data_IF_453364498727
#
_entry.id   IF_453364498727
#
_cell.length_a   1.000
_cell.length_b   1.000
_cell.length_c   1.000
_cell.angle_alpha   90.00
_cell.angle_beta   90.00
_cell.angle_gamma   90.00
#
_symmetry.space_group_name_H-M   'P 1'
#
loop_
_entity.id
_entity.type
_entity.pdbx_description
1 polymer ?
#
# COMPACT_ATOMS: atom_id res chain seq x y z
N UNK A 1 -18.27 -44.07 51.27
CA UNK A 1 -17.83 -44.60 52.22
C UNK A 1 -16.21 -44.56 51.91
N UNK A 2 -16.07 -43.94 53.06
CA UNK A 2 -14.62 -44.81 53.89
C UNK A 2 -13.69 -45.25 53.03
N UNK A 3 -12.58 -44.93 53.31
CA UNK A 3 -11.60 -44.40 55.18
C UNK A 3 -10.15 -43.70 54.91
N UNK A 4 -10.28 -42.99 56.07
CA UNK A 4 -8.92 -42.26 56.50
C UNK A 4 -7.97 -43.06 56.66
N UNK A 5 -6.87 -42.78 57.12
CA UNK A 5 -5.27 -43.38 57.41
C UNK A 5 -4.65 -42.48 57.83
N UNK A 6 -4.12 -42.07 59.11
CA UNK A 6 -3.44 -41.15 59.80
C UNK A 6 -2.34 -41.98 59.86
N UNK A 7 -0.92 -41.61 59.94
CA UNK A 7 0.51 -41.77 60.71
C UNK A 7 1.37 -41.03 60.29
N UNK A 8 2.58 -40.66 61.42
CA UNK A 8 2.79 -39.91 62.58
C UNK A 8 4.03 -39.42 62.52
N UNK A 9 4.40 -38.77 62.80
CA UNK A 9 5.52 -37.42 63.16
C UNK A 9 6.87 -38.60 63.60
N UNK A 10 8.07 -37.88 62.73
CA UNK A 10 9.13 -38.05 63.46
C UNK A 10 10.13 -36.38 63.17
N UNK A 11 10.46 -35.85 64.25
CA UNK A 11 11.37 -34.66 64.65
C UNK A 11 12.97 -34.92 64.55
N UNK A 12 13.76 -34.44 63.56
CA UNK A 12 15.05 -34.64 63.51
C UNK A 12 15.68 -33.28 63.19
N UNK A 13 15.77 -32.30 64.88
CA UNK A 13 16.31 -31.18 64.68
C UNK A 13 17.41 -31.51 63.72
N UNK A 14 18.24 -30.40 62.89
CA UNK A 14 19.47 -29.93 62.07
C UNK A 14 19.80 -28.42 62.26
N UNK A 15 20.77 -28.11 62.80
CA UNK A 15 21.50 -26.68 62.82
C UNK A 15 21.40 -26.21 61.25
N UNK A 16 21.32 -24.52 61.51
CA UNK A 16 20.85 -23.72 60.81
C UNK A 16 22.45 -23.08 60.53
N UNK A 17 23.10 -23.52 59.45
CA UNK A 17 24.16 -22.46 58.76
C UNK A 17 23.22 -21.97 58.02
N UNK A 18 23.70 -20.26 58.30
CA UNK A 18 23.01 -19.21 57.43
C UNK A 18 24.26 -18.97 56.76
N UNK A 19 24.24 -19.17 55.42
CA UNK A 19 24.61 -18.54 54.56
C UNK A 19 23.88 -17.52 53.82
N UNK A 20 24.23 -16.09 53.65
CA UNK A 20 23.97 -15.04 53.25
C UNK A 20 24.07 -14.92 51.76
N UNK A 21 23.63 -15.31 50.70
CA UNK A 21 23.54 -15.18 49.24
C UNK A 21 22.91 -13.64 49.07
N UNK A 22 24.46 -12.82 49.16
CA UNK A 22 23.75 -11.83 48.31
C UNK A 22 22.64 -11.76 46.77
N UNK A 23 21.81 -11.40 46.63
CA UNK A 23 21.54 -11.69 45.35
C UNK A 23 22.26 -10.71 43.90
N UNK A 24 23.21 -11.48 42.97
CA UNK A 24 24.21 -10.53 41.89
C UNK A 24 22.81 -10.63 40.90
N UNK A 25 22.01 -9.53 40.91
CA UNK A 25 21.39 -9.00 39.59
C UNK A 25 22.14 -9.14 38.37
N UNK A 26 21.48 -10.27 37.85
CA UNK A 26 21.91 -10.41 36.70
C UNK A 26 21.25 -9.37 35.93
N UNK A 27 21.71 -8.74 35.26
CA UNK A 27 21.06 -7.57 34.04
C UNK A 27 21.36 -8.66 33.29
N UNK A 28 19.95 -8.93 33.11
CA UNK A 28 19.43 -9.75 30.81
C UNK A 28 20.19 -8.35 30.26
N UNK A 29 20.26 -9.18 29.15
CA UNK A 29 20.46 -8.61 27.98
C UNK A 29 19.53 -7.32 27.51
N UNK A 30 19.83 -6.31 27.58
CA UNK A 30 18.99 -5.09 27.42
C UNK A 30 18.09 -5.98 25.92
N UNK A 31 16.67 -6.15 25.93
CA UNK A 31 16.52 -6.30 24.26
C UNK A 31 16.72 -4.86 23.60
N UNK A 32 17.67 -5.36 22.88
CA UNK A 32 17.64 -4.05 21.69
C UNK A 32 16.63 -4.16 20.91
N UNK A 33 15.99 -2.53 20.92
CA UNK A 33 15.20 -2.27 20.16
C UNK A 33 15.32 -3.01 18.85
N UNK A 34 14.69 -4.08 18.30
CA UNK A 34 14.89 -4.11 17.07
C UNK A 34 14.71 -3.30 16.19
N UNK A 35 15.73 -2.76 14.79
CA UNK A 35 15.73 -1.66 14.30
C UNK A 35 14.49 -1.10 13.73
N UNK A 36 13.59 0.15 13.86
CA UNK A 36 12.67 0.45 13.46
C UNK A 36 12.87 -0.17 11.80
N UNK A 37 11.59 -0.85 11.95
CA UNK A 37 11.85 -1.22 10.19
C UNK A 37 12.20 0.01 9.30
N UNK A 38 13.06 -0.58 8.40
CA UNK A 38 13.65 0.62 7.54
C UNK A 38 12.62 0.95 6.48
N UNK A 39 12.15 2.67 6.54
CA UNK A 39 11.26 3.00 5.41
C UNK A 39 11.55 2.12 4.35
N UNK A 40 10.73 1.68 3.78
CA UNK A 40 11.04 0.89 2.26
C UNK A 40 10.28 2.07 1.67
N UNK A 41 11.08 2.72 1.37
CA UNK A 41 10.73 4.54 0.13
C UNK A 41 11.72 3.46 -0.93
N UNK A 42 10.90 3.71 -2.36
CA UNK A 42 11.62 3.82 -3.27
C UNK A 42 12.20 5.23 -3.53
N UNK A 43 12.83 5.55 -3.89
CA UNK A 43 14.02 6.80 -4.64
C UNK A 43 14.39 7.74 -2.77
N UNK A 44 14.61 8.64 -3.09
CA UNK A 44 15.22 9.42 -1.73
C UNK A 44 14.08 10.19 -1.28
N UNK A 45 12.87 10.60 -1.77
CA UNK A 45 11.91 11.25 -0.99
C UNK A 45 11.07 10.57 -0.12
N UNK A 46 10.68 10.87 1.02
CA UNK A 46 9.82 10.56 2.21
C UNK A 46 8.77 10.33 2.27
N UNK A 47 7.71 9.86 2.14
CA UNK A 47 6.35 9.13 2.42
C UNK A 47 5.60 10.95 3.08
N UNK A 48 6.40 11.23 4.51
CA UNK A 48 6.19 12.56 5.37
C UNK A 48 6.13 13.52 4.06
N UNK A 49 7.17 13.92 3.60
CA UNK A 49 7.37 14.89 2.66
C UNK A 49 6.26 15.09 1.70
N UNK A 50 6.01 13.96 0.98
CA UNK A 50 4.74 14.06 -0.05
C UNK A 50 3.76 14.48 0.86
N UNK A 51 3.04 14.07 1.86
CA UNK A 51 1.99 13.66 2.81
C UNK A 51 1.76 15.03 3.14
N UNK A 52 2.70 15.76 3.21
CA UNK A 52 2.84 17.27 3.88
C UNK A 52 2.09 17.98 2.80
N UNK A 53 2.08 18.33 1.48
CA UNK A 53 1.94 18.59 0.49
C UNK A 53 0.21 18.34 0.36
N UNK A 54 -0.44 17.26 0.23
CA UNK A 54 -1.72 16.65 0.29
C UNK A 54 -2.23 16.82 1.49
N UNK A 55 -2.37 17.20 2.18
CA UNK A 55 -3.34 17.78 3.24
C UNK A 55 -4.45 18.54 3.37
N UNK A 56 -4.83 18.95 2.50
CA UNK A 56 -6.01 20.27 1.54
C UNK A 56 -6.03 19.29 0.38
N UNK A 57 -7.31 19.46 0.32
CA UNK A 57 -8.06 18.95 -1.16
C UNK A 57 -8.23 20.13 -1.82
N UNK A 58 -8.37 20.87 -2.65
CA UNK A 58 -9.06 21.42 -3.81
C UNK A 58 -9.74 20.32 -4.74
N UNK A 59 -10.74 20.16 -4.63
CA UNK A 59 -11.98 19.08 -5.43
C UNK A 59 -11.80 19.45 -6.70
N UNK A 60 -11.67 19.08 -7.72
CA UNK A 60 -11.64 18.92 -9.50
C UNK A 60 -12.38 17.89 -9.85
N UNK A 61 -12.80 16.93 -9.37
CA UNK A 61 -13.67 16.04 -9.78
C UNK A 61 -15.51 16.62 -9.39
N UNK A 62 -15.96 16.41 -10.88
CA UNK A 62 -17.63 16.91 -10.45
C UNK A 62 -18.50 15.79 -9.48
N UNK A 63 -18.06 16.14 -8.49
CA UNK A 63 -18.52 15.07 -7.75
C UNK A 63 -18.04 14.16 -6.58
N UNK A 64 -18.19 13.25 -6.24
CA UNK A 64 -16.97 12.30 -5.43
C UNK A 64 -17.55 10.33 -5.91
N UNK A 65 -16.43 9.69 -5.55
CA UNK A 65 -15.97 8.46 -5.73
C UNK A 65 -16.77 7.58 -4.45
N UNK A 66 -16.87 6.38 -4.96
CA UNK A 66 -17.04 5.14 -3.58
C UNK A 66 -15.55 4.15 -3.61
N UNK A 67 -15.45 3.84 -2.49
CA UNK A 67 -14.78 2.68 -2.53
C UNK A 67 -15.13 1.57 -2.95
N UNK A 68 -16.19 1.39 -2.81
CA UNK A 68 -17.08 -0.22 -3.21
C UNK A 68 -18.26 0.09 -3.84
N UNK A 69 -19.10 -0.64 -4.73
CA UNK A 69 -20.33 -0.48 -4.56
C UNK A 69 -21.30 -0.21 -3.73
N UNK A 70 -21.44 -0.73 -3.13
CA UNK A 70 -21.88 -0.59 -1.54
C UNK A 70 -22.05 0.45 -0.48
N UNK A 71 -20.67 0.96 -1.18
CA UNK A 71 -20.35 2.18 -0.24
C UNK A 71 -20.81 3.30 -0.40
N UNK A 72 -20.85 4.88 0.41
CA UNK A 72 -21.18 5.99 0.13
C UNK A 72 -19.80 6.87 -0.95
N UNK A 73 -20.26 7.87 -1.60
CA UNK A 73 -19.48 8.37 -2.45
C UNK A 73 -18.88 9.34 -1.71
N UNK A 74 -17.72 9.25 -1.20
CA UNK A 74 -17.02 10.37 -0.01
C UNK A 74 -15.58 10.55 -0.42
N UNK A 75 -14.93 10.01 -1.55
CA UNK A 75 -13.66 10.34 -2.05
C UNK A 75 -13.12 11.66 -3.20
N UNK A 76 -13.18 12.74 -3.33
CA UNK A 76 -12.81 13.70 -4.48
C UNK A 76 -11.56 13.68 -5.06
N UNK A 77 -11.48 13.83 -5.81
CA UNK A 77 -10.12 13.75 -6.37
C UNK A 77 -9.52 15.36 -6.54
N UNK A 78 -8.63 15.55 -6.11
CA UNK A 78 -8.05 16.67 -5.67
C UNK A 78 -7.11 17.39 -6.79
N UNK A 79 -6.96 18.42 -6.82
CA UNK A 79 -5.95 19.25 -7.84
C UNK A 79 -4.51 19.68 -7.12
N UNK A 80 -3.55 19.79 -7.60
CA UNK A 80 -2.81 20.39 -6.76
C UNK A 80 -1.35 21.06 -8.09
N UNK A 81 -0.52 21.88 -7.80
CA UNK A 81 0.86 22.34 -9.11
C UNK A 81 1.43 20.93 -9.05
N UNK A 82 1.15 20.32 -10.48
CA UNK A 82 1.42 20.09 -11.19
C UNK A 82 1.30 18.19 -11.35
N UNK A 83 0.28 18.04 -10.10
CA UNK A 83 -0.48 16.90 -9.68
C UNK A 83 -1.90 16.73 -9.54
N UNK A 84 -2.37 15.23 -9.86
CA UNK A 84 -3.50 15.22 -9.04
C UNK A 84 -3.49 14.07 -7.64
N UNK A 85 -4.73 14.31 -6.98
CA UNK A 85 -4.18 13.43 -5.47
C UNK A 85 -5.49 12.70 -5.40
N UNK A 86 -5.61 11.47 -4.64
CA UNK A 86 -6.71 11.19 -3.74
C UNK A 86 -6.34 10.48 -2.63
N UNK A 87 -7.46 10.17 -1.57
CA UNK A 87 -6.88 9.36 -0.74
C UNK A 87 -8.23 8.45 -0.22
N UNK A 88 -8.15 7.13 -0.42
CA UNK A 88 -8.82 5.99 -0.35
C UNK A 88 -8.52 5.08 0.24
N UNK A 89 -9.39 3.88 0.00
CA UNK A 89 -8.43 2.55 0.21
C UNK A 89 -7.66 1.90 -1.24
N UNK A 90 -7.31 0.61 -0.80
CA UNK A 90 -6.83 -0.23 -1.62
C UNK A 90 -7.48 -1.48 -2.46
N UNK A 91 -8.17 -1.87 -2.99
CA UNK A 91 -8.51 -3.11 -3.86
C UNK A 91 -7.39 -3.39 -4.55
N UNK A 92 -7.46 -4.57 -4.75
CA UNK A 92 -6.44 -5.42 -5.70
C UNK A 92 -6.70 -5.76 -7.30
N UNK A 93 -6.27 -5.27 -8.02
CA UNK A 93 -6.42 -5.24 -9.13
C UNK A 93 -5.26 -6.53 -9.52
N UNK A 94 -6.16 -7.51 -10.19
CA UNK A 94 -5.39 -8.43 -10.96
C UNK A 94 -5.23 -8.66 -12.13
N UNK A 95 -5.88 -7.98 -12.62
CA UNK A 95 -6.27 -7.77 -14.48
C UNK A 95 -4.85 -7.77 -15.12
N UNK A 96 -5.17 -8.14 -16.49
CA UNK A 96 -4.11 -8.53 -17.42
C UNK A 96 -3.34 -9.59 -17.53
N UNK A 97 -2.18 -9.88 -17.78
CA UNK A 97 -1.15 -11.32 -18.01
C UNK A 97 -1.63 -12.32 -16.95
N UNK A 98 -1.96 -13.09 -16.93
CA UNK A 98 -2.41 -14.33 -16.68
C UNK A 98 -1.21 -15.33 -15.78
N UNK A 99 -1.16 -15.00 -15.09
CA UNK A 99 -0.07 -15.26 -13.52
C UNK A 99 -0.03 -16.06 -12.62
N UNK A 100 0.64 -16.88 -11.42
CA UNK A 100 0.03 -17.36 -10.47
C UNK A 100 -0.70 -16.85 -9.33
N UNK A 101 -0.80 -15.93 -9.44
CA UNK A 101 -1.51 -15.36 -8.26
C UNK A 101 -2.73 -14.41 -9.18
N UNK A 102 -2.31 -14.09 -10.26
CA UNK A 102 -3.34 -13.20 -10.80
C UNK A 102 -3.78 -14.34 -11.98
N UNK A 103 -5.52 -14.87 -11.50
CA UNK A 103 -5.71 -15.83 -12.53
C UNK A 103 -7.58 -15.54 -12.00
N UNK A 104 -8.37 -16.35 -12.83
CA UNK A 104 -9.71 -16.25 -12.55
C UNK A 104 -10.14 -17.51 -11.27
N UNK A 105 -8.70 -18.59 -11.10
CA UNK A 105 -8.99 -19.28 -9.80
C UNK A 105 -8.90 -18.32 -8.50
N UNK A 106 -8.12 -17.26 -8.63
CA UNK A 106 -7.41 -15.96 -7.76
C UNK A 106 -7.91 -14.85 -7.49
N UNK A 107 -8.66 -14.62 -8.41
CA UNK A 107 -9.54 -13.33 -8.20
C UNK A 107 -10.89 -13.86 -9.14
N UNK A 108 -12.28 -13.58 -8.88
CA UNK A 108 -13.15 -13.74 -8.72
C UNK A 108 -13.56 -12.77 -10.22
N UNK A 109 -13.11 -11.57 -9.83
CA UNK A 109 -13.14 -10.63 -11.25
C UNK A 109 -12.20 -9.88 -12.31
N UNK A 110 -11.09 -11.44 -11.87
CA UNK A 110 -10.34 -10.85 -12.90
C UNK A 110 -10.73 -10.86 -14.47
N UNK A 111 -10.24 -9.60 -15.14
CA UNK A 111 -10.02 -9.89 -16.53
C UNK A 111 -8.65 -9.76 -17.40
N UNK A 112 -8.51 -10.11 -18.26
CA UNK A 112 -7.17 -10.78 -18.85
C UNK A 112 -6.81 -9.85 -20.09
N UNK A 113 -6.97 -8.97 -19.59
CA UNK A 113 -6.81 -7.26 -20.13
C UNK A 113 -6.56 -6.16 -19.27
N UNK A 114 -5.60 -5.50 -19.89
CA UNK A 114 -5.54 -3.69 -18.96
C UNK A 114 -5.88 -2.50 -20.02
N UNK A 115 -6.16 -1.91 -19.86
CA UNK A 115 -6.94 -0.80 -20.53
C UNK A 115 -5.35 0.29 -21.42
N UNK A 116 -4.18 -0.26 -20.52
CA UNK A 116 -2.88 0.14 -21.41
C UNK A 116 -2.07 -1.00 -21.55
N UNK A 117 -1.54 -1.34 -22.08
CA UNK A 117 -0.35 -2.64 -22.77
C UNK A 117 0.82 -1.58 -22.85
N UNK A 118 1.71 -3.09 -23.04
CA UNK A 118 3.06 -3.36 -22.58
C UNK A 118 3.74 -2.70 -24.05
N UNK A 119 4.99 -2.40 -24.41
CA UNK A 119 5.13 -2.12 -25.84
C UNK A 119 5.07 -2.87 -26.50
N UNK A 120 5.44 -4.59 -26.23
CA UNK A 120 5.08 -4.87 -27.15
C UNK A 120 3.29 -5.73 -27.10
N UNK A 121 2.11 -4.76 -26.84
CA UNK A 121 0.78 -4.62 -27.25
C UNK A 121 0.32 -6.18 -26.43
N UNK A 122 0.90 -6.03 -25.63
CA UNK A 122 0.32 -7.36 -24.59
C UNK A 122 -0.58 -6.71 -23.23
N UNK A 123 -1.50 -6.93 -22.17
CA UNK A 123 -1.55 -6.54 -21.41
C UNK A 123 -0.27 -6.84 -20.14
N UNK A 124 -0.87 -5.75 -18.85
CA UNK A 124 0.57 -5.47 -17.79
C UNK A 124 0.27 -7.00 -16.96
N UNK A 125 1.50 -6.56 -16.42
CA UNK A 125 1.67 -7.98 -15.43
C UNK A 125 1.43 -7.52 -14.04
N UNK A 126 -0.36 -7.62 -13.45
CA UNK A 126 -0.01 -7.30 -12.12
C UNK A 126 0.75 -7.82 -10.86
N UNK A 127 0.89 -9.36 -11.26
CA UNK A 127 1.90 -9.62 -9.93
C UNK A 127 3.03 -9.08 -10.28
N UNK A 128 4.10 -8.34 -11.33
CA UNK A 128 5.33 -7.76 -11.36
C UNK A 128 5.42 -6.49 -11.58
N UNK A 129 4.23 -5.67 -11.96
CA UNK A 129 4.65 -3.91 -12.13
C UNK A 129 3.69 -3.49 -11.37
N UNK A 130 3.78 -2.70 -10.18
CA UNK A 130 2.97 -1.58 -9.59
C UNK A 130 2.45 -0.80 -10.82
N UNK A 131 1.14 -0.61 -10.77
CA UNK A 131 0.33 0.31 -11.29
C UNK A 131 -0.93 0.80 -10.54
N UNK A 132 -1.46 1.55 -10.80
CA UNK A 132 -2.65 2.40 -9.90
C UNK A 132 -3.67 2.03 -11.47
N UNK A 133 -5.34 1.93 -11.32
CA UNK A 133 -6.40 1.77 -11.88
C UNK A 133 -6.90 3.38 -11.44
N UNK A 134 -7.23 3.84 -12.45
CA UNK A 134 -7.84 5.54 -12.94
C UNK A 134 -9.38 4.99 -12.71
N UNK A 135 -10.49 5.52 -12.26
CA UNK A 135 -12.42 5.48 -12.80
C UNK A 135 -12.11 5.70 -14.16
N UNK A 136 -13.01 5.09 -15.64
CA UNK A 136 -12.91 5.42 -16.27
C UNK A 136 -13.88 6.87 -16.87
N UNK A 137 -13.71 7.60 -17.68
CA UNK A 137 -14.12 8.92 -17.52
C UNK A 137 -15.24 8.35 -17.70
N UNK A 138 -16.06 9.64 -16.96
CA UNK A 138 -17.28 10.21 -16.94
C UNK A 138 -17.51 11.33 -16.71
N UNK A 139 -18.85 11.78 -15.92
CA UNK A 139 -19.12 12.81 -15.89
C UNK A 139 -19.01 13.39 -14.72
N UNK A 140 -18.32 12.42 -13.36
CA UNK A 140 -17.77 12.46 -12.18
C UNK A 140 -16.21 13.20 -12.54
N UNK A 141 -15.23 12.64 -13.32
CA UNK A 141 -13.97 13.08 -13.51
C UNK A 141 -13.56 12.45 -15.27
N UNK A 142 -12.80 13.28 -15.96
CA UNK A 142 -12.11 12.81 -17.30
C UNK A 142 -10.38 12.91 -16.75
N UNK A 143 -9.74 11.85 -16.30
CA UNK A 143 -8.64 11.70 -16.14
C UNK A 143 -7.83 13.10 -17.06
N UNK A 144 -7.58 12.03 -18.61
CA UNK A 144 -7.07 12.73 -19.65
C UNK A 144 -7.03 14.09 -19.50
N UNK A 145 -8.29 14.85 -19.56
CA UNK A 145 -8.16 16.41 -19.21
C UNK A 145 -7.05 16.69 -18.22
N UNK A 146 -7.53 16.29 -17.32
CA UNK A 146 -6.52 16.71 -15.88
C UNK A 146 -4.64 15.99 -16.46
N UNK A 147 -4.44 16.17 -17.37
CA UNK A 147 -3.27 15.48 -17.92
C UNK A 147 -2.28 14.13 -17.79
N UNK A 148 -3.46 13.07 -16.98
CA UNK A 148 -2.84 11.68 -16.86
C UNK A 148 -3.39 10.91 -17.67
N UNK A 149 -2.43 9.95 -17.97
CA UNK A 149 -2.75 8.42 -18.92
C UNK A 149 -1.94 7.81 -18.73
N UNK A 150 -2.29 6.89 -19.81
CA UNK A 150 -1.46 5.67 -19.52
C UNK A 150 0.18 5.50 -19.87
N UNK A 151 0.71 4.91 -18.67
CA UNK A 151 2.21 5.30 -18.75
C UNK A 151 2.64 6.34 -17.48
N UNK A 152 1.73 7.12 -17.24
CA UNK A 152 1.01 8.34 -16.48
C UNK A 152 2.36 8.16 -14.97
N UNK A 153 3.11 8.24 -14.24
CA UNK A 153 3.43 8.13 -12.87
C UNK A 153 3.05 8.59 -11.97
N UNK A 154 2.95 7.63 -11.30
CA UNK A 154 1.84 8.05 -9.44
C UNK A 154 3.16 7.56 -8.45
N UNK A 155 3.11 8.34 -7.40
CA UNK A 155 3.40 8.17 -6.13
C UNK A 155 1.98 7.17 -5.21
N UNK A 156 2.29 6.05 -5.02
CA UNK A 156 1.41 5.34 -3.87
C UNK A 156 2.08 5.25 -2.55
N UNK A 157 0.89 5.95 -1.39
CA UNK A 157 1.37 5.83 0.00
C UNK A 157 0.99 5.14 1.09
N UNK A 158 1.29 4.36 1.60
CA UNK A 158 0.71 3.64 2.84
C UNK A 158 1.61 3.62 3.78
N UNK A 159 1.66 3.49 5.15
CA UNK A 159 2.20 3.04 6.45
C UNK A 159 3.93 3.77 6.18
N UNK A 160 4.11 4.90 5.64
CA UNK A 160 5.25 5.60 5.61
C UNK A 160 5.91 4.85 4.61
N UNK A 161 5.38 3.93 3.56
CA UNK A 161 5.83 3.66 2.50
C UNK A 161 5.79 4.52 1.28
N UNK A 162 6.68 4.65 -0.21
CA UNK A 162 6.57 5.22 -1.06
C UNK A 162 6.38 4.18 -1.74
N UNK A 163 5.87 4.02 -3.15
CA UNK A 163 5.89 2.84 -4.05
C UNK A 163 5.42 3.90 -5.38
N UNK A 164 6.17 4.04 -6.37
CA UNK A 164 6.28 4.52 -7.59
C UNK A 164 5.94 3.55 -8.91
N UNK A 165 4.32 3.80 -8.94
CA UNK A 165 3.60 2.92 -9.85
C UNK A 165 3.38 3.84 -11.16
N UNK A 166 2.72 3.50 -12.03
CA UNK A 166 1.96 3.58 -13.24
C UNK A 166 0.85 3.74 -13.32
N UNK A 167 0.33 4.76 -14.10
CA UNK A 167 -1.42 4.46 -13.90
C UNK A 167 -1.48 3.36 -15.37
N UNK A 168 -1.86 2.04 -14.78
CA UNK A 168 -2.34 0.71 -16.08
C UNK A 168 -3.05 0.39 -16.75
N UNK A 169 -4.08 1.11 -15.67
CA UNK A 169 -5.67 0.30 -15.83
C UNK A 169 -6.65 1.33 -15.85
N UNK A 170 -8.18 1.09 -16.37
CA UNK A 170 -9.17 1.71 -16.02
C UNK A 170 -10.06 1.11 -15.60
N UNK A 171 -10.70 1.34 -14.09
CA UNK A 171 -11.98 0.75 -13.16
C UNK A 171 -13.22 1.55 -13.60
N UNK A 172 -13.89 0.81 -13.12
CA UNK A 172 -15.55 1.36 -12.86
C UNK A 172 -15.60 2.83 -12.59
N UNK A 173 -16.42 3.60 -13.19
CA UNK A 173 -16.50 4.92 -13.52
C UNK A 173 -17.17 5.79 -12.05
N UNK A 174 -17.36 4.70 -10.76
CA UNK A 174 -17.69 5.52 -9.96
C UNK A 174 -16.96 4.80 -8.59
N UNK A 175 -15.72 4.09 -8.96
CA UNK A 175 -14.92 3.95 -7.66
C UNK A 175 -14.06 4.10 -8.16
N UNK A 176 -13.09 4.19 -7.17
CA UNK A 176 -11.80 4.42 -6.99
C UNK A 176 -10.76 3.76 -5.49
N UNK A 177 -9.48 3.77 -5.89
CA UNK A 177 -8.99 3.09 -4.74
C UNK A 177 -8.09 1.89 -5.11
N UNK A 178 -7.66 1.57 -6.41
CA UNK A 178 -7.66 0.25 -6.82
C UNK A 178 -6.05 0.41 -7.46
N UNK A 179 -5.55 -0.83 -7.28
CA UNK A 179 -3.96 -0.69 -7.98
C UNK A 179 -3.05 -2.42 -7.75
N UNK A 180 -2.18 -2.71 -8.41
CA UNK A 180 -2.20 -4.41 -8.68
C UNK A 180 -1.90 -4.50 -7.72
N UNK A 181 -1.39 -5.93 -7.54
CA UNK A 181 -0.91 -6.61 -6.76
C UNK A 181 0.53 -6.31 -6.02
N UNK A 182 1.46 -6.44 -7.31
CA UNK A 182 2.78 -5.97 -7.63
C UNK A 182 2.86 -4.89 -6.13
N UNK A 183 1.78 -3.32 -6.58
CA UNK A 183 1.78 -2.44 -5.55
C UNK A 183 1.38 -2.50 -4.18
N UNK A 184 0.77 -3.13 -3.81
CA UNK A 184 -0.06 -3.49 -2.59
C UNK A 184 1.47 -4.70 -1.84
N UNK A 185 1.48 -5.53 -2.31
CA UNK A 185 2.85 -6.12 -1.82
C UNK A 185 3.88 -5.29 -1.77
N UNK A 186 4.51 -4.46 -2.21
CA UNK A 186 5.67 -3.52 -2.58
C UNK A 186 5.48 -2.19 -0.82
N UNK A 187 4.04 -2.38 -0.85
CA UNK A 187 3.59 -1.09 0.13
C UNK A 187 3.73 -2.57 2.20
N UNK A 188 3.47 -3.41 1.77
CA UNK A 188 3.21 -4.20 2.68
C UNK A 188 1.86 -4.35 3.03
N UNK A 189 0.86 -4.38 1.98
CA UNK A 189 -0.47 -4.45 2.19
C UNK A 189 -0.32 -6.11 1.51
N UNK A 190 -1.99 -6.73 1.92
CA UNK A 190 -2.19 -8.24 1.78
C UNK A 190 -2.58 -7.93 -0.22
N UNK A 191 -1.58 -8.86 -0.72
CA UNK A 191 -2.35 -8.35 -2.01
C UNK A 191 -3.49 -10.09 -2.62
N UNK A 192 -3.56 -10.52 -1.67
CA UNK A 192 -4.49 -11.36 -2.48
C UNK A 192 -5.92 -10.74 -2.70
N UNK A 193 -6.04 -11.16 -3.97
CA UNK A 193 -7.14 -10.15 -4.67
C UNK A 193 -8.44 -10.68 -4.42
N UNK A 194 -8.90 -11.46 -3.61
CA UNK A 194 -10.53 -11.88 -3.43
C UNK A 194 -10.41 -11.42 -1.67
N UNK A 195 -9.25 -11.46 -0.54
CA UNK A 195 -9.40 -11.19 0.56
C UNK A 195 -8.71 -10.02 1.00
N UNK A 196 -7.88 -9.36 0.53
CA UNK A 196 -6.52 -8.45 0.83
C UNK A 196 -7.03 -7.16 0.91
N UNK A 197 -5.91 -6.18 0.40
CA UNK A 197 -6.29 -4.70 0.46
C UNK A 197 -5.74 -3.98 1.61
N UNK A 198 -6.66 -2.84 2.08
CA UNK A 198 -6.63 -2.15 2.54
C UNK A 198 -7.91 -1.01 2.51
N UNK A 199 -8.52 -1.35 4.00
CA UNK A 199 -9.31 -0.10 4.10
C UNK A 199 -9.59 1.00 3.82
N UNK A 200 -8.36 1.44 4.40
CA UNK A 200 -7.99 2.66 4.10
C UNK A 200 -6.91 3.47 4.19
N UNK A 201 -6.68 4.91 4.37
CA UNK A 201 -5.24 5.24 4.63
C UNK A 201 -4.22 5.29 3.52
N UNK A 202 -4.43 5.07 2.25
CA UNK A 202 -3.83 4.85 1.26
C UNK A 202 -3.81 6.39 0.21
N UNK A 203 -2.50 7.31 -0.01
CA UNK A 203 -2.63 8.27 -1.04
C UNK A 203 -2.19 8.36 -1.74
N UNK A 204 -2.39 8.29 -3.07
CA UNK A 204 -2.28 8.46 -4.46
C UNK A 204 -2.17 9.77 -5.29
N UNK A 205 -0.69 9.94 -5.58
CA UNK A 205 -0.47 11.41 -6.28
C UNK A 205 0.13 11.12 -7.57
N UNK A 206 -0.71 11.46 -8.46
CA UNK A 206 -0.63 10.84 -9.60
C UNK A 206 0.11 12.84 -10.93
N UNK A 207 1.40 12.28 -11.40
CA UNK A 207 2.14 13.67 -11.61
C UNK A 207 1.30 13.88 -12.99
N UNK A 208 0.70 15.19 -13.00
CA UNK A 208 0.87 15.76 -14.95
C UNK A 208 1.15 15.62 -15.53
N UNK A 209 0.70 15.60 -17.09
CA UNK A 209 1.94 14.95 -18.43
C UNK A 209 3.20 14.37 -18.22
N UNK A 210 3.11 13.56 -16.86
CA UNK A 210 4.39 12.34 -17.03
C UNK A 210 4.27 11.33 -17.78
N UNK A 211 4.54 10.27 -18.32
CA UNK A 211 4.51 9.39 -19.04
C UNK A 211 6.19 8.46 -19.10
N UNK A 212 6.00 7.27 -18.60
CA UNK A 212 7.46 6.32 -18.42
C UNK A 212 6.88 5.60 -19.67
N UNK A 213 7.98 5.08 -20.49
CA UNK A 213 8.52 4.33 -22.12
C UNK A 213 9.78 3.56 -21.41
N UNK A 214 9.53 2.24 -21.61
CA UNK A 214 8.37 1.83 -21.75
C UNK A 214 7.46 0.98 -20.83
N UNK A 215 6.22 1.14 -20.67
CA UNK A 215 5.04 1.56 -19.70
C UNK A 215 5.37 0.36 -18.73
N UNK A 216 5.98 -1.06 -19.13
CA UNK A 216 6.03 -1.95 -17.89
C UNK A 216 7.85 -1.99 -17.29
N UNK A 217 7.88 -0.75 -17.69
CA UNK A 217 9.73 -0.21 -16.90
C UNK A 217 9.53 0.27 -15.53
N UNK A 218 9.43 -0.77 -14.91
CA UNK A 218 9.47 -0.16 -13.09
C UNK A 218 10.34 0.33 -12.87
N UNK A 219 11.82 0.17 -12.74
CA UNK A 219 12.84 1.11 -12.76
C UNK A 219 12.79 2.50 -13.66
N UNK A 220 12.36 2.66 -14.43
CA UNK A 220 12.13 4.07 -15.30
C UNK A 220 10.80 4.92 -14.65
N UNK A 221 9.80 3.70 -13.96
CA UNK A 221 8.92 4.78 -13.14
C UNK A 221 9.18 5.04 -11.91
N UNK A 222 9.92 4.39 -11.19
CA UNK A 222 11.42 4.66 -9.79
C UNK A 222 12.20 6.20 -10.43
N UNK A 223 12.47 5.89 -11.21
CA UNK A 223 13.44 6.62 -11.83
C UNK A 223 13.20 8.17 -12.04
N UNK A 224 11.85 8.30 -12.76
CA UNK A 224 10.88 9.51 -13.39
C UNK A 224 9.92 9.80 -11.74
N UNK A 225 9.68 8.61 -10.99
CA UNK A 225 9.01 9.64 -9.87
C UNK A 225 9.47 10.16 -8.99
N UNK A 226 10.91 9.47 -8.39
CA UNK A 226 11.70 10.66 -7.55
C UNK A 226 11.49 12.03 -8.00
N UNK A 227 12.57 12.19 -9.16
CA UNK A 227 12.16 13.54 -9.86
C UNK A 227 11.17 14.61 -10.22
N UNK A 228 9.97 13.74 -10.13
CA UNK A 228 8.83 14.23 -10.15
C UNK A 228 8.10 14.35 -8.72
N UNK A 229 8.43 13.67 -7.57
CA UNK A 229 8.52 14.21 -6.25
C UNK A 229 8.70 14.76 -5.80
N UNK A 230 10.15 15.19 -5.88
CA UNK A 230 11.11 16.16 -5.48
C UNK A 230 10.64 17.66 -6.32
N UNK A 231 10.37 17.98 -7.99
CA UNK A 231 9.67 18.99 -7.86
C UNK A 231 8.07 19.10 -7.20
N UNK A 232 7.38 18.41 -7.31
CA UNK A 232 6.17 18.65 -6.78
C UNK A 232 6.12 18.82 -5.31
N UNK A 233 6.87 18.22 -4.17
CA UNK A 233 7.46 19.29 -3.12
C UNK A 233 7.76 20.24 -3.15
N UNK A 234 8.79 21.06 -4.11
CA UNK A 234 9.20 22.25 -4.71
C UNK A 234 8.15 23.21 -4.94
N UNK A 235 7.44 22.76 -5.36
CA UNK A 235 6.05 23.85 -6.10
C UNK A 235 5.07 24.13 -5.58
N UNK A 236 4.78 23.07 -4.34
CA UNK A 236 3.49 23.12 -3.56
C UNK A 236 3.99 23.54 -1.77
#
# INVERSE_FOLDING_TARGET
MRTRTLALAASGAALLAAVTLTPVAHAGPARGAGPAGADLKEGSVSAADLLAKVTSCSQISNGKYRTDEETSATIPVCGKNGAVFWKADMDIDCDGEITAACNEDTDPWFQNGTAFETSAGKPLNAEKLPYVVVPSISSIWNYSDAGIKGGGVVAVIYNNKVEYAVVGDTGPNKIIGEASYATAKALGIDPDPATGGAESGVTYILFKNSKVSPIESHSAAVTAGDALAKQFIQNN
#
